data_IF_938713124596
#
_entry.id   IF_938713124596
#
_cell.length_a   1.000
_cell.length_b   1.000
_cell.length_c   1.000
_cell.angle_alpha   90.00
_cell.angle_beta   90.00
_cell.angle_gamma   90.00
#
_symmetry.space_group_name_H-M   'P 1'
#
loop_
_entity.id
_entity.type
_entity.pdbx_description
1 polymer ?
#
# COMPACT_ATOMS: atom_id res chain seq x y z
N UNK A 1 -28.18 -22.14 12.23
CA UNK A 1 -28.64 -21.63 10.42
C UNK A 1 -27.64 -21.10 9.74
N UNK A 2 -28.12 -21.36 8.37
CA UNK A 2 -27.22 -20.96 7.64
C UNK A 2 -27.03 -19.46 7.04
N UNK A 3 -25.87 -19.26 6.47
CA UNK A 3 -25.98 -17.50 6.15
C UNK A 3 -25.91 -17.98 4.85
N UNK A 4 -26.49 -17.11 3.73
CA UNK A 4 -26.48 -17.51 2.81
C UNK A 4 -25.99 -15.80 1.47
N UNK A 5 -24.94 -15.74 1.23
CA UNK A 5 -24.82 -14.33 0.69
C UNK A 5 -24.72 -13.91 -0.82
N UNK A 6 -26.20 -13.44 -1.13
CA UNK A 6 -26.09 -13.00 -2.19
C UNK A 6 -25.59 -11.59 -3.25
N UNK A 7 -25.23 -11.75 -4.13
CA UNK A 7 -23.99 -10.45 -4.40
C UNK A 7 -24.91 -10.24 -5.99
N UNK A 8 -25.54 -8.99 -5.39
CA UNK A 8 -26.65 -8.15 -6.47
C UNK A 8 -26.22 -7.11 -7.42
N UNK A 9 -26.45 -6.49 -8.09
CA UNK A 9 -26.91 -5.00 -8.84
C UNK A 9 -28.23 -4.74 -8.61
N UNK A 10 -28.34 -3.19 -8.27
CA UNK A 10 -29.96 -3.02 -8.28
C UNK A 10 -30.31 -2.92 -9.42
N UNK A 11 -31.66 -2.73 -9.40
CA UNK A 11 -32.69 -3.55 -10.92
C UNK A 11 -32.40 -4.30 -11.09
N UNK A 12 -30.77 -5.54 -11.22
CA UNK A 12 -31.17 -6.77 -12.00
C UNK A 12 -32.54 -7.24 -12.23
N UNK A 13 -32.94 -7.98 -12.95
CA UNK A 13 -34.09 -8.67 -12.97
C UNK A 13 -33.36 -9.96 -12.50
N UNK A 14 -32.58 -10.60 -12.84
CA UNK A 14 -32.42 -12.03 -12.34
C UNK A 14 -31.87 -12.03 -11.21
N UNK A 15 -31.07 -10.84 -10.29
CA UNK A 15 -31.03 -10.63 -8.99
C UNK A 15 -32.03 -10.97 -8.17
N UNK A 16 -33.38 -10.03 -8.83
CA UNK A 16 -35.13 -10.31 -8.13
C UNK A 16 -35.31 -11.60 -7.86
N UNK A 17 -34.92 -12.50 -9.49
CA UNK A 17 -35.72 -13.91 -9.82
C UNK A 17 -34.79 -14.22 -8.48
N UNK A 18 -33.82 -14.63 -8.21
CA UNK A 18 -32.91 -15.72 -7.01
C UNK A 18 -33.03 -15.00 -5.68
N UNK A 19 -33.82 -14.17 -5.39
CA UNK A 19 -34.16 -13.70 -4.27
C UNK A 19 -35.46 -14.13 -3.75
N UNK A 20 -36.55 -14.07 -5.11
CA UNK A 20 -37.80 -14.81 -4.85
C UNK A 20 -37.69 -15.86 -4.80
N UNK A 21 -36.81 -17.16 -5.30
CA UNK A 21 -36.20 -18.57 -5.12
C UNK A 21 -35.18 -18.76 -3.59
N UNK A 22 -34.61 -18.06 -3.19
CA UNK A 22 -34.29 -18.14 -1.51
C UNK A 22 -35.39 -17.98 -0.87
N UNK A 23 -36.25 -17.07 -0.96
CA UNK A 23 -37.77 -16.96 -0.16
C UNK A 23 -38.37 -17.97 -0.49
N UNK A 24 -38.68 -18.64 -1.13
CA UNK A 24 -39.23 -19.90 -1.26
C UNK A 24 -38.53 -21.41 -0.98
N UNK A 25 -37.15 -20.86 -1.18
CA UNK A 25 -36.76 -22.44 -0.17
C UNK A 25 -36.48 -22.44 1.43
N UNK A 26 -36.70 -21.10 1.57
CA UNK A 26 -36.25 -20.82 3.20
C UNK A 26 -37.53 -21.69 3.76
N UNK A 27 -38.34 -21.95 3.94
CA UNK A 27 -39.31 -22.98 4.30
C UNK A 27 -38.58 -24.08 4.29
N UNK A 28 -38.10 -24.75 3.01
CA UNK A 28 -37.35 -26.13 2.99
C UNK A 28 -36.16 -26.42 3.88
N UNK A 29 -35.46 -25.16 3.79
CA UNK A 29 -34.13 -25.32 4.40
C UNK A 29 -33.80 -23.75 4.62
N UNK A 30 -34.40 -23.42 6.32
CA UNK A 30 -33.98 -22.63 7.23
C UNK A 30 -32.79 -22.34 6.94
N UNK A 31 -32.37 -20.79 6.51
CA UNK A 31 -31.64 -20.08 6.19
C UNK A 31 -31.42 -17.99 6.03
N UNK A 32 -30.74 -17.48 6.09
CA UNK A 32 -30.25 -15.94 6.45
C UNK A 32 -29.77 -15.33 4.75
N UNK A 33 -30.52 -14.43 4.53
CA UNK A 33 -29.93 -13.95 2.69
C UNK A 33 -29.82 -12.59 2.96
N UNK A 34 -27.77 -12.40 3.13
CA UNK A 34 -27.23 -11.27 3.36
C UNK A 34 -27.07 -10.59 1.94
N UNK A 35 -28.07 -9.43 1.60
CA UNK A 35 -27.36 -8.76 0.32
C UNK A 35 -26.14 -7.67 -0.03
N UNK A 36 -25.39 -8.27 -1.15
CA UNK A 36 -24.06 -7.35 -1.41
C UNK A 36 -24.34 -6.45 -2.54
N UNK A 37 -24.52 -5.18 -2.42
CA UNK A 37 -24.54 -4.81 -3.85
C UNK A 37 -23.29 -4.41 -3.92
N UNK A 38 -22.64 -5.04 -5.23
CA UNK A 38 -21.06 -4.92 -5.90
C UNK A 38 -20.68 -3.72 -6.47
N UNK A 39 -21.90 -2.27 -6.40
CA UNK A 39 -21.90 -1.37 -6.87
C UNK A 39 -21.01 -0.49 -6.18
N UNK A 40 -21.26 -1.04 -4.74
CA UNK A 40 -21.08 -0.40 -3.86
C UNK A 40 -19.42 -0.34 -3.22
N UNK A 41 -18.68 -1.56 -4.11
CA UNK A 41 -17.41 -1.82 -4.21
C UNK A 41 -16.69 -2.07 -5.79
N UNK A 42 -15.80 -1.08 -5.84
CA UNK A 42 -15.41 -1.12 -7.41
C UNK A 42 -14.29 -2.50 -7.19
N UNK A 43 -13.90 -3.30 -6.81
CA UNK A 43 -13.40 -4.85 -6.64
C UNK A 43 -14.21 -5.63 -7.00
N UNK A 44 -15.40 -5.49 -5.70
CA UNK A 44 -16.60 -6.31 -6.09
C UNK A 44 -17.51 -6.17 -7.19
N UNK A 45 -17.45 -4.90 -8.17
CA UNK A 45 -18.12 -4.55 -9.09
C UNK A 45 -16.81 -5.30 -10.73
N UNK A 46 -15.71 -5.09 -10.38
CA UNK A 46 -14.57 -5.67 -11.26
C UNK A 46 -14.67 -7.78 -11.01
N UNK A 47 -14.79 -7.97 -9.96
CA UNK A 47 -14.27 -9.56 -9.73
C UNK A 47 -15.64 -10.31 -9.88
N UNK A 48 -17.04 -9.67 -10.01
CA UNK A 48 -18.33 -10.48 -9.84
C UNK A 48 -19.38 -9.57 -10.61
N UNK A 49 -19.11 -8.46 -11.69
CA UNK A 49 -19.88 -7.62 -12.17
C UNK A 49 -20.56 -8.45 -13.54
N UNK A 50 -19.79 -9.08 -14.19
CA UNK A 50 -20.18 -10.00 -15.29
C UNK A 50 -20.91 -11.16 -15.24
N UNK A 51 -20.82 -11.54 -13.78
CA UNK A 51 -21.40 -12.95 -13.71
C UNK A 51 -22.60 -13.29 -12.20
N UNK A 52 -23.26 -11.45 -12.35
CA UNK A 52 -24.14 -11.52 -11.74
C UNK A 52 -25.28 -12.48 -12.30
N UNK A 53 -26.49 -13.06 -11.17
CA UNK A 53 -26.17 -12.89 -9.48
C UNK A 53 -25.24 -13.99 -9.21
N UNK A 54 -24.49 -13.63 -7.97
CA UNK A 54 -23.83 -14.83 -7.41
C UNK A 54 -24.29 -15.27 -5.96
N UNK A 55 -24.07 -16.79 -5.86
CA UNK A 55 -24.92 -17.29 -4.56
C UNK A 55 -23.76 -17.79 -3.74
N UNK A 56 -23.18 -17.41 -2.57
CA UNK A 56 -22.31 -17.71 -1.36
C UNK A 56 -22.87 -18.31 -0.19
N UNK A 57 -22.70 -19.92 -0.22
CA UNK A 57 -23.56 -20.35 0.95
C UNK A 57 -22.19 -21.37 1.93
N UNK A 58 -21.30 -21.07 2.51
CA UNK A 58 -20.16 -20.94 3.36
C UNK A 58 -19.02 -21.13 2.29
N UNK A 59 -18.43 -22.65 1.95
CA UNK A 59 -17.01 -23.05 0.89
C UNK A 59 -17.96 -23.00 -0.76
N UNK A 60 -19.12 -23.05 -0.80
CA UNK A 60 -19.63 -23.11 -1.91
C UNK A 60 -19.91 -21.85 -2.68
N UNK A 61 -19.82 -21.72 -3.67
CA UNK A 61 -20.37 -20.73 -4.52
C UNK A 61 -20.74 -20.89 -5.83
N UNK A 62 -22.11 -20.53 -6.47
CA UNK A 62 -23.25 -20.48 -7.28
C UNK A 62 -22.21 -19.06 -8.27
N UNK A 63 -22.55 -19.11 -9.56
CA UNK A 63 -22.43 -18.15 -10.27
C UNK A 63 -23.58 -18.24 -11.51
N UNK A 64 -24.05 -16.88 -11.78
CA UNK A 64 -25.11 -17.28 -13.56
C UNK A 64 -24.12 -17.62 -14.32
N UNK A 65 -25.13 -18.31 -15.61
CA UNK A 65 -26.28 -18.83 -14.89
C UNK A 65 -26.38 -20.28 -14.11
N UNK A 66 -27.38 -20.31 -13.18
CA UNK A 66 -27.68 -21.69 -11.91
C UNK A 66 -29.05 -21.70 -12.32
N UNK A 67 -29.20 -23.10 -12.12
CA UNK A 67 -30.90 -23.13 -11.84
C UNK A 67 -31.24 -23.48 -10.73
N UNK A 68 -32.81 -23.41 -9.99
CA UNK A 68 -33.34 -23.44 -9.01
C UNK A 68 -32.91 -24.96 -8.01
N UNK A 69 -32.77 -26.04 -8.89
CA UNK A 69 -32.17 -27.03 -8.43
C UNK A 69 -30.75 -27.19 -7.99
N UNK A 70 -29.85 -26.36 -8.66
CA UNK A 70 -28.77 -26.46 -7.94
C UNK A 70 -28.11 -25.27 -6.70
N UNK A 71 -29.06 -24.65 -6.87
CA UNK A 71 -29.17 -23.74 -5.48
C UNK A 71 -29.42 -24.53 -3.92
N UNK A 72 -30.75 -25.22 -4.27
CA UNK A 72 -31.40 -26.30 -3.49
C UNK A 72 -30.10 -27.07 -3.02
N UNK A 73 -29.22 -28.06 -4.06
CA UNK A 73 -27.98 -28.48 -3.88
C UNK A 73 -27.15 -28.29 -3.00
N UNK A 74 -26.75 -27.13 -3.15
CA UNK A 74 -25.63 -25.87 -2.51
C UNK A 74 -26.56 -25.72 -1.18
N UNK A 75 -27.32 -25.33 -1.05
CA UNK A 75 -28.05 -25.33 0.42
C UNK A 75 -28.17 -26.18 1.04
N UNK A 76 -28.55 -27.52 0.37
CA UNK A 76 -28.67 -28.58 1.21
C UNK A 76 -27.89 -29.38 1.65
N UNK A 77 -26.24 -28.90 0.94
CA UNK A 77 -25.17 -29.91 1.22
C UNK A 77 -24.37 -28.21 2.41
N UNK A 78 -24.77 -27.67 2.34
CA UNK A 78 -24.32 -25.93 3.55
C UNK A 78 -24.85 -26.52 4.71
N UNK A 79 -26.16 -27.26 4.75
CA UNK A 79 -26.86 -27.24 5.71
C UNK A 79 -26.01 -28.81 6.39
N UNK A 80 -25.99 -29.76 5.65
CA UNK A 80 -25.39 -31.23 6.10
C UNK A 80 -23.85 -31.41 6.26
N UNK A 81 -23.30 -29.95 6.22
CA UNK A 81 -21.75 -29.56 6.91
C UNK A 81 -22.07 -29.00 7.42
N UNK A 82 -23.05 -28.06 8.32
CA UNK A 82 -23.27 -27.36 9.44
C UNK A 82 -23.44 -28.58 10.50
N UNK A 83 -24.36 -29.25 10.34
CA UNK A 83 -24.77 -30.59 10.83
C UNK A 83 -23.80 -31.12 11.50
N UNK A 84 -22.96 -31.67 10.67
CA UNK A 84 -21.65 -32.42 10.70
C UNK A 84 -20.79 -32.18 11.39
N UNK A 85 -20.38 -30.50 11.25
CA UNK A 85 -19.42 -29.52 12.23
C UNK A 85 -20.04 -29.48 13.75
N UNK A 86 -21.04 -29.24 13.84
CA UNK A 86 -21.96 -29.14 15.12
C UNK A 86 -21.94 -30.76 15.82
N UNK A 87 -21.62 -31.87 15.32
CA UNK A 87 -21.60 -33.32 15.72
C UNK A 87 -20.12 -33.13 16.05
N UNK A 88 -19.31 -32.54 15.56
CA UNK A 88 -17.54 -32.96 16.31
C UNK A 88 -17.57 -32.06 17.32
N UNK A 89 -18.06 -31.36 17.27
CA UNK A 89 -18.11 -29.90 18.37
C UNK A 89 -16.47 -29.35 18.66
N UNK A 90 -15.77 -29.35 17.32
CA UNK A 90 -14.58 -28.18 17.25
C UNK A 90 -15.06 -27.32 18.16
N UNK A 91 -14.22 -26.42 19.54
CA UNK A 91 -14.33 -25.44 20.68
C UNK A 91 -13.68 -24.46 19.28
N UNK A 92 -12.87 -24.50 18.42
CA UNK A 92 -12.29 -23.50 18.03
C UNK A 92 -13.42 -23.07 16.57
N UNK A 93 -14.61 -24.21 16.16
CA UNK A 93 -15.08 -23.33 15.21
C UNK A 93 -16.56 -22.52 15.98
N UNK A 94 -16.82 -23.55 17.35
CA UNK A 94 -17.62 -22.80 18.15
C UNK A 94 -17.42 -21.30 18.42
N UNK A 95 -16.11 -21.26 19.02
CA UNK A 95 -15.72 -19.26 19.59
C UNK A 95 -15.55 -18.47 17.84
N UNK A 96 -14.75 -19.47 16.73
CA UNK A 96 -15.25 -18.43 15.61
C UNK A 96 -16.56 -17.92 15.08
N UNK A 97 -17.89 -19.06 15.74
CA UNK A 97 -19.14 -18.72 15.38
C UNK A 97 -19.93 -17.31 16.14
N UNK A 98 -19.60 -17.80 17.62
CA UNK A 98 -19.92 -16.79 18.45
C UNK A 98 -19.08 -15.52 18.06
N UNK A 99 -17.69 -15.32 17.78
CA UNK A 99 -17.04 -13.95 17.18
C UNK A 99 -17.65 -13.47 15.94
N UNK A 100 -18.32 -14.34 15.27
CA UNK A 100 -18.83 -13.90 13.91
C UNK A 100 -20.74 -13.45 14.31
N UNK A 101 -21.12 -13.85 15.39
CA UNK A 101 -22.12 -13.19 15.53
C UNK A 101 -22.03 -12.18 16.77
N UNK A 102 -21.27 -11.30 16.74
CA UNK A 102 -20.67 -10.48 18.09
C UNK A 102 -20.16 -9.46 16.95
N UNK A 103 -20.67 -8.43 16.85
CA UNK A 103 -19.82 -6.95 16.06
C UNK A 103 -18.72 -6.31 17.62
N UNK A 104 -17.33 -5.98 17.10
CA UNK A 104 -16.48 -5.56 17.51
C UNK A 104 -16.36 -4.37 17.51
N UNK A 105 -15.31 -3.49 18.70
CA UNK A 105 -14.77 -1.99 18.20
C UNK A 105 -13.98 -2.64 17.11
N UNK A 106 -13.08 -3.69 17.02
CA UNK A 106 -12.44 -3.84 16.13
C UNK A 106 -12.89 -4.28 14.72
N UNK A 107 -14.36 -4.76 14.95
CA UNK A 107 -14.30 -4.59 13.36
C UNK A 107 -14.56 -3.31 12.72
N UNK A 108 -15.34 -2.12 13.76
CA UNK A 108 -15.57 -0.73 13.60
C UNK A 108 -14.15 -0.49 12.84
N UNK A 109 -12.99 -0.59 13.62
CA UNK A 109 -11.69 -0.27 13.19
C UNK A 109 -11.55 -0.86 11.91
N UNK A 110 -11.25 -1.79 11.61
CA UNK A 110 -11.35 -2.82 10.64
C UNK A 110 -11.66 -2.33 9.24
N UNK A 111 -12.87 -2.06 9.48
CA UNK A 111 -13.63 -1.45 8.53
C UNK A 111 -13.34 0.06 8.22
N UNK A 112 -13.29 0.76 8.96
CA UNK A 112 -12.70 2.05 8.78
C UNK A 112 -11.89 2.15 8.69
N UNK A 113 -10.48 1.36 8.61
CA UNK A 113 -8.97 1.31 8.18
C UNK A 113 -9.44 0.86 6.76
N UNK A 114 -9.55 -0.44 6.31
CA UNK A 114 -9.88 -1.02 5.04
C UNK A 114 -10.31 -0.40 4.07
N UNK A 115 -11.19 0.76 4.58
CA UNK A 115 -11.81 2.07 3.41
C UNK A 115 -10.76 3.04 3.47
N UNK A 116 -9.84 3.53 4.27
CA UNK A 116 -9.08 4.87 4.21
C UNK A 116 -7.78 4.21 4.32
N UNK A 117 -7.11 2.83 4.10
CA UNK A 117 -5.69 2.83 4.50
C UNK A 117 -4.86 3.59 3.41
N UNK A 118 -5.31 3.88 1.99
CA UNK A 118 -4.50 4.44 0.97
C UNK A 118 -4.18 5.63 1.87
N UNK A 119 -5.35 6.48 2.39
CA UNK A 119 -5.23 8.25 2.80
C UNK A 119 -3.87 8.17 4.08
N UNK A 120 -4.17 6.85 4.60
CA UNK A 120 -3.43 6.54 5.95
C UNK A 120 -2.19 6.79 5.26
N UNK A 121 -1.91 5.85 4.50
CA UNK A 121 -0.32 5.36 4.00
C UNK A 121 -0.09 6.81 3.16
N UNK A 122 -0.67 7.49 2.50
CA UNK A 122 0.10 8.79 1.79
C UNK A 122 0.64 9.44 2.71
N UNK A 123 -0.71 9.53 4.14
CA UNK A 123 -0.21 10.72 4.73
C UNK A 123 0.84 10.51 5.68
N UNK A 124 1.25 9.10 5.84
CA UNK A 124 2.32 8.73 6.74
C UNK A 124 4.27 9.28 5.69
N UNK A 125 3.58 8.38 4.38
CA UNK A 125 4.71 8.82 3.49
C UNK A 125 4.95 10.27 2.92
N UNK A 126 3.69 11.22 3.41
CA UNK A 126 3.81 12.64 3.04
C UNK A 126 4.75 13.44 4.48
N UNK A 127 4.41 12.60 5.79
CA UNK A 127 5.20 13.06 6.60
C UNK A 127 6.55 12.68 6.72
N UNK A 128 6.77 11.70 6.11
CA UNK A 128 8.41 11.05 5.90
C UNK A 128 9.01 11.66 5.04
N UNK A 129 8.47 11.99 3.69
CA UNK A 129 9.15 12.71 3.11
C UNK A 129 9.17 14.02 3.24
N UNK A 130 8.37 14.54 3.76
CA UNK A 130 8.07 15.79 3.98
C UNK A 130 8.58 16.75 5.65
N UNK A 131 9.27 15.83 6.07
CA UNK A 131 9.58 16.38 7.70
C UNK A 131 11.49 16.63 7.00
N UNK A 132 11.83 15.98 6.85
CA UNK A 132 13.15 16.51 6.06
C UNK A 132 13.50 17.83 5.18
N UNK A 133 12.61 18.43 4.76
CA UNK A 133 12.47 19.69 4.42
C UNK A 133 12.67 20.77 4.92
N UNK A 134 11.75 20.96 6.62
CA UNK A 134 11.49 21.57 7.57
C UNK A 134 13.07 21.72 8.09
N UNK A 135 13.64 20.95 8.12
CA UNK A 135 15.59 21.06 8.43
C UNK A 135 16.39 22.11 8.37
N UNK A 136 16.54 22.03 7.12
CA UNK A 136 16.78 23.33 6.52
C UNK A 136 16.70 24.27 6.71
N UNK A 137 14.78 24.79 6.59
CA UNK A 137 14.15 25.69 7.04
C UNK A 137 14.25 25.96 8.26
N UNK A 138 14.00 25.57 9.16
CA UNK A 138 14.51 25.47 10.65
C UNK A 138 16.00 25.94 10.81
N UNK A 139 16.69 26.01 10.18
CA UNK A 139 18.47 26.11 9.99
C UNK A 139 18.44 27.30 9.79
N UNK A 140 17.72 28.12 8.83
CA UNK A 140 17.73 29.20 8.36
C UNK A 140 16.71 30.13 8.91
N UNK A 141 16.16 29.63 9.58
CA UNK A 141 15.39 30.65 10.52
C UNK A 141 15.42 30.71 11.90
N UNK A 142 17.12 29.98 12.29
CA UNK A 142 17.79 30.30 13.58
C UNK A 142 17.22 29.14 14.23
N UNK A 143 16.40 28.59 14.29
CA UNK A 143 16.17 27.30 15.09
C UNK A 143 16.68 26.06 15.20
N UNK A 144 18.23 25.94 15.35
CA UNK A 144 19.05 25.24 15.32
C UNK A 144 18.75 23.95 15.84
N UNK A 145 18.67 23.92 17.08
CA UNK A 145 17.92 23.08 18.03
C UNK A 145 17.10 21.88 17.46
N UNK A 146 16.20 22.27 17.11
CA UNK A 146 14.71 21.65 16.53
C UNK A 146 15.44 21.08 15.14
N UNK A 147 16.03 21.74 14.28
CA UNK A 147 16.56 21.40 12.96
C UNK A 147 17.76 20.12 12.92
N UNK A 148 18.51 20.23 14.52
CA UNK A 148 19.43 19.13 14.37
C UNK A 148 18.56 17.71 14.94
N UNK A 149 17.57 17.98 15.89
CA UNK A 149 16.20 16.95 16.15
C UNK A 149 15.94 15.93 14.80
N UNK A 150 15.01 16.64 13.68
CA UNK A 150 15.47 16.59 12.35
C UNK A 150 16.30 15.25 11.87
N UNK A 151 17.59 15.95 12.23
CA UNK A 151 18.72 15.27 11.47
C UNK A 151 18.88 13.74 12.06
N UNK A 152 18.79 13.89 13.62
CA UNK A 152 19.11 13.03 14.28
C UNK A 152 18.06 11.80 14.28
N UNK A 153 16.70 12.22 14.15
CA UNK A 153 15.83 11.52 13.69
C UNK A 153 16.25 10.33 12.18
N UNK A 154 16.46 11.14 11.06
CA UNK A 154 16.39 10.34 9.73
C UNK A 154 18.09 9.96 9.29
N UNK A 155 18.86 10.07 10.71
CA UNK A 155 20.27 9.59 10.36
C UNK A 155 20.53 8.14 10.58
N UNK A 156 19.51 7.48 11.05
CA UNK A 156 19.48 5.82 10.99
C UNK A 156 18.58 5.25 9.83
N UNK A 157 17.87 6.00 9.46
CA UNK A 157 17.42 5.75 8.17
C UNK A 157 17.82 6.76 6.86
N UNK A 158 18.98 7.17 6.70
CA UNK A 158 19.62 8.15 5.16
C UNK A 158 21.03 8.13 6.08
N UNK A 159 22.04 7.59 5.01
CA UNK A 159 23.53 8.27 5.19
C UNK A 159 23.44 9.84 5.39
N UNK A 160 22.56 10.38 5.28
CA UNK A 160 22.40 12.18 4.83
C UNK A 160 24.22 12.69 4.42
N UNK A 161 24.53 11.82 3.74
CA UNK A 161 25.76 12.51 2.96
C UNK A 161 25.95 13.49 2.05
N UNK A 162 26.09 14.90 2.52
CA UNK A 162 26.32 16.28 1.81
C UNK A 162 26.27 16.15 0.14
N UNK A 163 27.37 15.56 -0.38
CA UNK A 163 27.38 15.49 -1.81
C UNK A 163 26.49 14.38 -2.52
N UNK A 164 25.19 13.82 -1.55
CA UNK A 164 23.85 13.12 -2.19
C UNK A 164 22.70 13.57 -1.91
N UNK A 165 22.76 14.99 -1.15
CA UNK A 165 22.02 15.79 -0.74
C UNK A 165 21.45 16.98 -1.73
N UNK A 166 20.06 17.20 -1.29
CA UNK A 166 19.27 18.66 -1.48
C UNK A 166 19.71 19.56 -0.46
N UNK A 167 20.43 20.95 -1.63
CA UNK A 167 20.19 22.19 -0.09
C UNK A 167 19.47 23.28 -0.63
N UNK A 168 18.60 23.50 0.45
CA UNK A 168 17.80 24.86 0.09
C UNK A 168 18.71 26.05 0.63
N UNK A 169 18.12 27.32 0.18
CA UNK A 169 18.71 28.36 0.50
C UNK A 169 19.82 28.99 0.59
N UNK A 170 20.67 28.15 -0.70
CA UNK A 170 21.90 28.29 -1.11
C UNK A 170 22.43 28.56 -2.20
N UNK A 171 23.64 29.16 -2.90
CA UNK A 171 23.72 29.49 -3.96
C UNK A 171 23.46 27.99 -5.29
N UNK A 172 23.71 26.97 -5.06
CA UNK A 172 23.13 25.86 -5.92
C UNK A 172 21.75 24.71 -5.30
N UNK A 173 21.33 23.87 -5.96
CA UNK A 173 20.40 22.85 -5.22
C UNK A 173 21.73 21.42 -4.81
N UNK A 174 22.38 21.44 -5.28
CA UNK A 174 23.59 19.85 -5.13
C UNK A 174 24.66 20.64 -5.33
N UNK A 175 25.95 19.79 -4.30
CA UNK A 175 27.08 20.31 -4.41
C UNK A 175 27.42 18.29 -4.87
N UNK A 176 27.28 17.83 -5.93
CA UNK A 176 27.88 16.68 -6.30
C UNK A 176 29.90 16.80 -5.71
N UNK A 177 29.93 15.31 -5.70
CA UNK A 177 31.09 14.45 -5.73
C UNK A 177 32.01 15.62 -7.26
N UNK A 178 33.57 15.47 -7.16
CA UNK A 178 33.57 15.98 -8.06
C UNK A 178 33.94 15.04 -9.34
N UNK A 179 33.82 13.44 -8.55
CA UNK A 179 34.48 12.21 -9.42
C UNK A 179 32.76 12.20 -10.04
N UNK A 180 31.81 12.76 -9.63
CA UNK A 180 30.35 12.88 -10.42
C UNK A 180 30.34 14.07 -12.08
N UNK A 181 31.54 13.98 -11.83
CA UNK A 181 31.83 15.18 -13.40
C UNK A 181 30.63 15.71 -14.02
N UNK A 182 29.98 16.33 -12.62
CA UNK A 182 28.66 17.44 -13.17
C UNK A 182 28.88 18.66 -13.50
N UNK A 183 28.85 18.67 -15.07
CA UNK A 183 29.39 20.75 -15.44
C UNK A 183 28.69 21.22 -15.18
N UNK A 184 28.97 22.46 -14.84
CA UNK A 184 28.04 23.57 -14.39
C UNK A 184 27.45 23.74 -12.74
N UNK A 185 28.27 23.19 -11.77
CA UNK A 185 27.74 22.56 -10.62
C UNK A 185 29.49 22.77 -9.71
N UNK A 186 29.49 23.51 -9.04
CA UNK A 186 30.85 23.43 -7.68
C UNK A 186 30.79 22.06 -7.29
N UNK A 187 31.61 21.42 -7.19
CA UNK A 187 31.52 20.50 -6.21
C UNK A 187 31.80 20.55 -4.80
N UNK A 188 31.67 19.51 -3.94
CA UNK A 188 31.22 19.34 -2.47
C UNK A 188 32.75 19.71 -1.65
N UNK A 189 33.35 18.89 -2.55
CA UNK A 189 35.36 18.90 -2.26
C UNK A 189 35.95 20.66 -2.33
N UNK A 190 35.55 21.14 -3.80
CA UNK A 190 35.64 22.58 -4.16
C UNK A 190 35.17 23.66 -3.16
N UNK A 191 33.71 23.21 -2.41
CA UNK A 191 32.53 24.48 -1.76
C UNK A 191 33.51 24.16 -0.20
N UNK A 192 34.07 23.19 0.01
CA UNK A 192 33.79 22.79 1.54
C UNK A 192 35.67 22.61 1.83
N UNK A 193 36.42 22.29 1.17
CA UNK A 193 37.87 21.86 1.16
C UNK A 193 37.71 19.89 2.15
N UNK A 194 36.69 19.96 2.45
CA UNK A 194 36.54 18.72 3.07
C UNK A 194 37.01 17.24 2.90
N UNK A 195 37.65 16.50 3.16
CA UNK A 195 37.73 15.11 2.71
C UNK A 195 36.64 14.06 2.93
N UNK A 196 36.08 14.15 1.73
CA UNK A 196 35.04 13.31 1.11
C UNK A 196 34.93 11.54 1.83
N UNK A 197 36.12 10.93 2.06
CA UNK A 197 36.80 9.79 2.50
C UNK A 197 36.21 9.75 3.85
N UNK A 198 36.38 10.97 4.88
CA UNK A 198 35.63 11.19 6.34
C UNK A 198 34.41 11.10 6.00
N UNK A 199 34.15 9.92 5.97
CA UNK A 199 32.44 9.45 6.00
C UNK A 199 31.81 9.94 7.13
N UNK A 200 32.50 9.87 8.18
CA UNK A 200 31.80 10.27 9.47
C UNK A 200 31.52 11.74 9.44
N UNK A 201 32.66 12.51 9.24
CA UNK A 201 32.80 13.86 10.01
C UNK A 201 31.70 14.63 8.45
N UNK A 202 32.06 14.15 7.43
CA UNK A 202 31.18 14.53 6.35
C UNK A 202 29.89 14.76 6.45
N UNK A 203 29.41 13.35 7.35
CA UNK A 203 27.93 13.48 7.33
C UNK A 203 26.95 14.22 7.64
N UNK A 204 27.92 14.67 9.53
CA UNK A 204 27.27 15.70 9.93
C UNK A 204 27.35 17.28 9.51
N UNK A 205 27.85 17.22 8.29
CA UNK A 205 27.83 18.63 8.12
C UNK A 205 26.60 18.78 7.44
N UNK A 206 25.86 19.63 7.95
CA UNK A 206 24.65 20.58 7.51
C UNK A 206 24.48 21.46 6.71
N UNK A 207 25.42 22.27 6.35
CA UNK A 207 25.65 23.24 5.59
C UNK A 207 26.22 25.06 5.95
N UNK A 208 25.59 25.77 5.66
CA UNK A 208 26.37 27.35 5.70
C UNK A 208 25.39 28.00 5.26
N UNK A 209 25.69 29.18 5.38
CA UNK A 209 25.00 30.53 4.58
C UNK A 209 25.35 30.35 3.28
N UNK A 210 26.11 30.19 2.69
CA UNK A 210 26.57 30.21 1.29
C UNK A 210 26.16 29.00 0.41
N UNK A 211 26.26 27.61 1.45
CA UNK A 211 26.04 26.30 0.51
C UNK A 211 24.47 26.21 0.73
N UNK A 212 23.78 27.21 1.73
CA UNK A 212 22.64 26.93 2.28
C UNK A 212 22.78 25.45 2.75
N UNK A 213 21.23 24.96 3.20
CA UNK A 213 21.26 23.75 4.16
C UNK A 213 20.30 22.96 3.72
N UNK A 214 21.29 21.44 4.02
CA UNK A 214 20.46 20.19 3.44
C UNK A 214 19.73 19.74 3.97
N UNK A 215 19.02 19.06 2.79
CA UNK A 215 17.63 18.22 3.77
C UNK A 215 18.24 17.16 4.15
N UNK A 216 17.09 16.61 5.29
CA UNK A 216 17.65 15.44 5.75
C UNK A 216 17.71 14.05 5.44
N UNK A 217 17.18 14.09 4.05
CA UNK A 217 16.84 12.67 2.97
C UNK A 217 17.98 12.56 2.24
N UNK A 218 18.51 11.99 1.33
CA UNK A 218 19.25 11.86 0.57
C UNK A 218 18.02 11.78 -0.82
N UNK A 219 18.88 12.63 -2.39
CA UNK A 219 18.45 13.01 -3.54
C UNK A 219 17.53 11.74 -3.95
N UNK A 220 18.01 10.39 -3.78
CA UNK A 220 17.54 9.15 -4.22
C UNK A 220 16.46 8.69 -3.25
N UNK A 221 16.07 8.70 -1.95
CA UNK A 221 15.19 8.59 -1.10
C UNK A 221 14.09 9.52 -1.28
N UNK A 222 14.50 11.39 -1.40
CA UNK A 222 13.15 11.84 -2.15
C UNK A 222 12.78 10.93 -2.85
N UNK A 223 13.52 11.05 -4.16
CA UNK A 223 12.68 10.17 -4.77
C UNK A 223 12.24 9.36 -5.49
N UNK A 224 12.62 8.21 -4.17
CA UNK A 224 11.77 6.49 -3.97
C UNK A 224 10.26 7.09 -3.28
N UNK A 225 10.37 7.73 -2.37
CA UNK A 225 9.45 7.73 -1.33
C UNK A 225 8.36 8.46 -2.08
N UNK A 226 8.90 9.91 -2.69
CA UNK A 226 8.27 10.86 -3.24
C UNK A 226 7.36 10.36 -4.43
N UNK A 227 8.09 9.31 -5.15
CA UNK A 227 7.64 8.84 -6.56
C UNK A 227 6.29 7.85 -5.80
N UNK A 228 6.44 7.21 -4.72
CA UNK A 228 5.43 6.00 -3.82
C UNK A 228 4.23 6.53 -3.63
N UNK A 229 4.88 7.90 -3.08
CA UNK A 229 3.55 9.00 -2.32
C UNK A 229 2.78 9.77 -3.82
N UNK A 230 3.36 9.75 -4.49
CA UNK A 230 2.41 10.29 -5.52
C UNK A 230 2.16 8.99 -6.18
N UNK A 231 2.46 8.09 -6.72
CA UNK A 231 1.39 6.84 -7.20
C UNK A 231 0.55 6.40 -6.33
N UNK A 232 0.63 6.41 -5.09
CA UNK A 232 -0.77 6.09 -3.67
C UNK A 232 -1.77 6.99 -3.95
N UNK A 233 -1.28 8.68 -3.88
CA UNK A 233 -2.35 9.96 -4.16
C UNK A 233 -2.98 8.83 -5.67
N UNK A 234 -2.16 9.02 -6.78
CA UNK A 234 -2.87 8.72 -7.62
C UNK A 234 -3.85 7.85 -8.15
N UNK A 235 -3.36 6.32 -7.19
CA UNK A 235 -3.92 5.28 -7.14
C UNK A 235 -5.59 5.67 -6.41
N UNK A 236 -5.31 6.25 -5.46
CA UNK A 236 -6.75 6.64 -4.54
C UNK A 236 -7.68 7.47 -5.14
N UNK A 237 -7.10 8.83 -6.25
CA UNK A 237 -8.07 9.77 -6.63
C UNK A 237 -8.55 8.68 -8.09
N UNK A 238 -7.82 8.00 -8.72
CA UNK A 238 -8.21 6.94 -9.79
C UNK A 238 -9.38 5.94 -9.46
N UNK A 239 -9.67 5.77 -8.16
CA UNK A 239 -10.84 4.83 -7.30
C UNK A 239 -10.40 3.58 -7.40
N UNK A 240 -8.72 3.42 -7.06
CA UNK A 240 -8.24 2.10 -6.92
C UNK A 240 -8.62 0.85 -7.63
N UNK A 241 -8.50 1.29 -9.07
CA UNK A 241 -8.60 0.49 -10.40
C UNK A 241 -7.65 -0.29 -11.31
N UNK A 242 -6.46 0.24 -10.24
CA UNK A 242 -5.49 -0.24 -11.11
C UNK A 242 -5.34 -1.50 -11.32
N UNK A 243 -4.78 -1.96 -12.24
CA UNK A 243 -4.38 -3.24 -12.56
C UNK A 243 -2.75 -4.07 -11.56
N UNK A 244 -2.59 -4.45 -10.94
CA UNK A 244 -1.17 -4.95 -10.90
C UNK A 244 -0.18 -4.93 -11.63
N UNK A 245 1.55 -4.23 -11.36
CA UNK A 245 1.91 -4.61 -12.72
C UNK A 245 2.65 -5.29 -12.63
N UNK A 246 2.84 -6.24 -13.99
CA UNK A 246 3.66 -7.24 -13.77
C UNK A 246 5.25 -7.69 -13.12
N UNK A 247 5.39 -8.35 -12.57
CA UNK A 247 6.23 -8.26 -11.66
C UNK A 247 7.70 -8.64 -12.41
N UNK A 248 8.00 -8.88 -13.43
CA UNK A 248 9.45 -8.76 -14.71
C UNK A 248 9.61 -7.25 -14.93
N UNK A 249 8.63 -6.63 -15.40
CA UNK A 249 8.54 -5.01 -15.68
C UNK A 249 8.48 -4.38 -14.56
N UNK A 250 8.23 -4.66 -13.44
CA UNK A 250 9.19 -4.04 -12.05
C UNK A 250 10.20 -4.14 -11.69
N UNK A 251 10.62 -5.33 -12.45
CA UNK A 251 12.15 -5.61 -12.04
C UNK A 251 13.12 -4.69 -12.84
N UNK A 252 12.65 -5.18 -14.31
CA UNK A 252 13.18 -4.51 -15.73
C UNK A 252 13.91 -3.19 -15.48
N UNK A 253 12.38 -2.39 -14.79
CA UNK A 253 11.42 -0.75 -15.03
C UNK A 253 11.87 -0.13 -13.22
N UNK A 254 11.79 -0.98 -12.10
CA UNK A 254 12.17 -0.38 -11.08
C UNK A 254 13.58 -0.74 -10.71
N UNK A 255 13.27 -2.13 -10.23
CA UNK A 255 14.69 -2.26 -9.38
C UNK A 255 16.29 -2.45 -10.40
N UNK A 256 16.29 -3.21 -11.57
CA UNK A 256 17.69 -2.92 -12.09
C UNK A 256 17.93 -1.78 -12.29
N UNK A 257 17.52 -0.49 -12.65
CA UNK A 257 18.17 0.94 -13.04
C UNK A 257 18.24 1.02 -11.97
N UNK A 258 17.73 1.13 -10.65
CA UNK A 258 18.28 1.65 -9.21
C UNK A 258 19.38 0.89 -8.40
N UNK A 259 19.30 -0.71 -8.62
CA UNK A 259 20.44 -1.27 -8.31
C UNK A 259 21.81 -1.44 -9.47
N UNK A 260 21.58 -1.26 -10.32
CA UNK A 260 22.78 -1.05 -11.45
C UNK A 260 23.49 0.48 -10.49
N UNK A 261 23.02 1.21 -11.01
CA UNK A 261 22.86 2.96 -10.29
C UNK A 261 23.80 2.87 -9.06
N UNK A 262 23.05 2.48 -7.64
CA UNK A 262 23.67 2.06 -6.36
C UNK A 262 24.37 0.61 -6.58
N UNK A 263 24.61 -0.25 -6.86
CA UNK A 263 25.57 -1.04 -7.00
C UNK A 263 27.12 -0.61 -7.60
N UNK A 264 26.79 -0.12 -8.64
CA UNK A 264 28.33 0.37 -9.38
C UNK A 264 28.96 1.48 -8.51
N UNK A 265 28.15 1.80 -7.63
CA UNK A 265 28.99 2.82 -6.66
C UNK A 265 29.48 2.09 -5.65
N UNK A 266 29.15 1.17 -4.83
CA UNK A 266 29.82 0.16 -4.03
C UNK A 266 31.03 -0.39 -4.48
N UNK A 267 30.95 -0.77 -5.88
CA UNK A 267 32.72 -1.30 -6.35
C UNK A 267 33.35 -0.63 -6.46
N UNK A 268 33.14 0.91 -5.97
CA UNK A 268 34.43 2.14 -5.58
C UNK A 268 34.81 1.94 -4.83
N UNK A 269 34.29 1.40 -3.30
CA UNK A 269 34.44 1.08 -2.01
C UNK A 269 34.94 -0.05 -1.64
N UNK A 270 35.45 -1.20 -2.56
CA UNK A 270 36.30 -2.49 -2.62
C UNK A 270 37.85 -2.22 -2.74
N UNK A 271 38.41 -2.52 -1.69
CA UNK A 271 40.03 -2.06 -1.83
C UNK A 271 40.88 -2.47 -2.49
N UNK A 272 40.26 -3.74 -2.85
CA UNK A 272 41.05 -4.72 -4.24
C UNK A 272 40.59 -4.83 -5.55
N UNK A 273 39.92 -3.79 -5.92
CA UNK A 273 39.48 -4.10 -7.23
C UNK A 273 40.43 -3.84 -8.25
N UNK A 274 40.32 -4.28 -9.54
CA UNK A 274 41.18 -4.10 -10.75
C UNK A 274 40.98 -3.19 -11.01
N UNK A 275 42.14 -2.77 -11.27
CA UNK A 275 42.49 -1.27 -12.16
C UNK A 275 41.56 -0.78 -13.36
N UNK A 276 40.64 -1.89 -13.73
CA UNK A 276 39.65 -1.43 -15.40
C UNK A 276 38.30 -1.30 -14.37
N UNK A 277 38.20 -1.62 -13.33
CA UNK A 277 36.75 -1.34 -13.42
C UNK A 277 36.94 0.47 -12.94
N UNK A 278 36.03 1.17 -12.93
CA UNK A 278 35.82 2.50 -12.97
C UNK A 278 35.37 3.01 -11.60
N UNK A 279 35.93 4.08 -11.18
CA UNK A 279 35.57 3.67 -9.78
C UNK A 279 34.23 4.71 -9.90
N UNK A 280 32.79 4.91 -9.98
CA UNK A 280 31.89 5.77 -10.24
C UNK A 280 31.05 6.48 -9.07
N UNK A 281 30.89 7.86 -9.34
CA UNK A 281 29.32 8.78 -8.13
C UNK A 281 28.32 8.82 -9.43
N UNK A 282 27.29 8.51 -8.90
CA UNK A 282 26.12 8.83 -9.41
C UNK A 282 26.00 10.57 -9.66
N UNK A 283 25.35 11.03 -10.39
CA UNK A 283 24.52 12.35 -10.58
C UNK A 283 23.34 12.51 -9.95
N UNK A 284 22.93 13.75 -9.27
CA UNK A 284 21.70 13.67 -8.83
C UNK A 284 20.44 13.41 -9.68
N UNK A 285 20.60 13.81 -11.09
CA UNK A 285 19.36 13.58 -12.13
C UNK A 285 19.58 11.89 -12.28
N UNK A 286 20.27 11.54 -12.44
CA UNK A 286 20.71 9.96 -12.43
C UNK A 286 19.72 8.88 -10.73
N UNK A 287 19.59 9.34 -9.50
CA UNK A 287 19.74 9.30 -8.82
C UNK A 287 18.20 9.58 -8.35
N UNK A 288 17.52 10.93 -9.11
CA UNK A 288 16.22 10.83 -8.97
C UNK A 288 15.60 9.95 -9.96
N UNK A 289 16.26 10.03 -11.33
CA UNK A 289 15.26 8.99 -12.10
C UNK A 289 15.37 7.77 -11.72
N UNK A 290 16.41 7.55 -11.10
CA UNK A 290 16.55 5.67 -10.81
C UNK A 290 15.60 5.60 -9.45
N UNK A 291 15.52 6.38 -8.47
CA UNK A 291 14.64 6.08 -7.31
C UNK A 291 13.35 6.58 -7.95
N UNK A 292 12.69 7.51 -9.17
CA UNK A 292 11.55 7.59 -9.12
C UNK A 292 11.24 6.50 -9.95
N UNK A 293 11.45 6.09 -10.52
CA UNK A 293 11.21 4.82 -11.67
C UNK A 293 11.39 3.65 -10.37
N UNK A 294 11.70 3.58 -9.12
CA UNK A 294 11.10 2.41 -8.41
C UNK A 294 10.38 2.52 -7.87
N UNK A 295 10.10 3.81 -7.27
CA UNK A 295 9.51 4.35 -6.17
C UNK A 295 8.17 4.25 -6.89
N UNK A 296 7.96 4.90 -8.20
CA UNK A 296 6.55 4.67 -8.75
C UNK A 296 5.85 3.17 -9.14
N UNK A 297 6.78 2.46 -9.83
CA UNK A 297 6.89 1.13 -10.35
C UNK A 297 6.62 0.66 -9.18
N UNK A 298 6.88 0.81 -8.17
CA UNK A 298 6.37 0.02 -6.90
C UNK A 298 5.34 0.12 -5.91
N UNK A 299 4.76 1.60 -6.23
CA UNK A 299 3.10 2.18 -6.02
C UNK A 299 2.81 0.98 -6.98
N UNK A 300 2.69 1.69 -8.29
CA UNK A 300 1.54 0.25 -9.28
C UNK A 300 1.61 -1.16 -8.63
N UNK A 301 2.99 -1.87 -8.81
CA UNK A 301 3.25 -3.35 -8.12
C UNK A 301 2.26 -3.33 -7.11
N UNK A 302 2.50 -2.29 -5.93
CA UNK A 302 2.09 -3.28 -4.44
C UNK A 302 1.07 -3.07 -3.92
N UNK A 303 0.17 -1.59 -3.99
CA UNK A 303 -0.84 -0.82 -3.94
C UNK A 303 -2.11 -1.62 -4.55
N UNK A 304 -2.43 -2.25 -6.27
CA UNK A 304 -3.29 -2.77 -5.98
C UNK A 304 -3.58 -4.02 -5.31
N UNK A 305 -2.52 -4.46 -5.02
CA UNK A 305 -2.36 -6.40 -4.65
C UNK A 305 -2.74 -5.82 -2.97
N UNK A 306 -2.26 -4.86 -2.54
CA UNK A 306 -3.03 -4.08 -1.09
C UNK A 306 -4.07 -4.41 -1.10
N UNK A 307 -4.60 -3.46 -2.15
CA UNK A 307 -6.33 -3.63 -2.42
C UNK A 307 -6.84 -4.32 -2.82
N UNK A 308 -6.67 -5.58 -3.09
CA UNK A 308 -7.42 -7.08 -3.15
C UNK A 308 -7.19 -7.38 -1.83
N UNK A 309 -6.73 -7.59 -0.69
CA UNK A 309 -6.43 -7.55 0.72
C UNK A 309 -7.47 -7.00 1.12
N UNK A 310 -7.46 -5.65 0.99
CA UNK A 310 -8.37 -5.01 1.58
C UNK A 310 -9.53 -4.88 1.17
N UNK A 311 -10.27 -4.93 0.23
CA UNK A 311 -11.64 -5.32 -0.86
C UNK A 311 -11.84 -6.53 0.02
N UNK A 312 -11.20 -7.70 0.09
CA UNK A 312 -11.66 -9.02 0.78
C UNK A 312 -12.18 -8.87 1.95
N UNK A 313 -11.26 -7.87 3.10
CA UNK A 313 -11.60 -8.09 4.20
C UNK A 313 -13.02 -6.43 4.28
N UNK A 314 -13.18 -5.82 3.95
CA UNK A 314 -14.57 -4.91 3.34
C UNK A 314 -15.56 -6.08 2.84
N UNK A 315 -15.12 -7.14 2.02
CA UNK A 315 -16.23 -7.81 1.73
C UNK A 315 -17.24 -8.85 2.95
N UNK A 316 -15.96 -9.30 3.99
CA UNK A 316 -16.37 -10.22 5.07
C UNK A 316 -16.95 -9.33 5.75
N UNK A 317 -16.76 -7.92 6.38
CA UNK A 317 -16.87 -7.23 7.52
C UNK A 317 -18.47 -6.72 7.26
N UNK A 318 -18.29 -6.36 5.74
CA UNK A 318 -19.98 -5.54 5.48
C UNK A 318 -20.70 -6.75 5.03
N UNK A 319 -20.29 -7.96 5.18
CA UNK A 319 -21.63 -9.29 5.00
C UNK A 319 -21.77 -10.00 6.90
N UNK A 320 -20.95 -9.47 7.81
CA UNK A 320 -20.93 -9.65 9.16
C UNK A 320 -21.76 -8.47 9.44
N UNK A 321 -21.70 -7.77 9.07
CA UNK A 321 -22.40 -6.52 9.65
C UNK A 321 -23.82 -6.75 9.30
N UNK A 322 -24.61 -6.83 7.78
CA UNK A 322 -25.89 -7.05 7.06
C UNK A 322 -26.26 -8.46 7.61
N UNK A 323 -25.38 -9.56 7.98
CA UNK A 323 -26.06 -10.51 8.83
C UNK A 323 -26.50 -9.95 10.16
N UNK A 324 -25.65 -9.30 11.28
CA UNK A 324 -26.20 -9.31 12.50
C UNK A 324 -27.15 -8.77 12.48
N UNK A 325 -27.42 -7.34 11.40
CA UNK A 325 -28.54 -6.35 11.64
C UNK A 325 -29.80 -7.19 11.05
N UNK A 326 -30.10 -8.09 10.08
CA UNK A 326 -30.98 -8.75 10.14
C UNK A 326 -31.66 -10.00 11.56
N UNK A 327 -31.02 -10.36 11.58
CA UNK A 327 -30.53 -11.32 12.88
C UNK A 327 -31.40 -10.39 14.09
N UNK A 328 -30.79 -8.96 14.58
CA UNK A 328 -31.26 -8.27 15.31
C UNK A 328 -32.51 -7.39 15.43
N UNK A 329 -33.12 -7.35 13.45
CA UNK A 329 -34.27 -7.29 13.30
C UNK A 329 -35.42 -8.59 13.70
N UNK A 330 -35.09 -9.23 13.68
CA UNK A 330 -35.82 -10.59 13.63
C UNK A 330 -36.08 -10.63 15.07
N UNK A 331 -35.34 -10.81 16.43
CA UNK A 331 -35.36 -10.82 17.74
C UNK A 331 -35.95 -9.50 18.19
N UNK A 332 -36.45 -8.02 17.49
CA UNK A 332 -36.95 -7.37 17.90
C UNK A 332 -38.39 -7.00 17.37
N UNK A 333 -38.89 -7.98 16.81
CA UNK A 333 -40.68 -8.42 16.71
C UNK A 333 -41.19 -9.76 17.15
#
# INVERSE_FOLDING_TARGET
>A
MITVTLYVRKNDVRCLEVQEDLKALQVQIPHQVALIDVDTDAVLAQRYGETLPVVQVGPYVLRSPFTLQELQVVLGAARDRLEHLDQIGDKAYERRREQAMHWSGFDTFALWFSNHYMWVISFLLALYVGLPFLAPVMMKSGATGAANVIYAIYRPLCHQLPYRSVFLYGEQPFYPRELAGVAGYRSFEQATGMDVFDVVTVRYFVGNDTMGYKVALCERDIAIWGALLLGGILFALTGRRWKSLNFWVWVLIGLIPIGLDGGSQLLGFLTNMPAWVPVRESTPWLRFLTGALFGFTTAWFMFPLIEENMSENRRVLLQKKTVLAQVGAKNAN
#
